data_IF_835414947547
#
_entry.id   IF_835414947547
#
_cell.length_a   1.000
_cell.length_b   1.000
_cell.length_c   1.000
_cell.angle_alpha   90.00
_cell.angle_beta   90.00
_cell.angle_gamma   90.00
#
_symmetry.space_group_name_H-M   'P 1'
#
loop_
_entity.id
_entity.type
_entity.pdbx_description
1 polymer ?
#
# COMPACT_ATOMS: atom_id res chain seq x y z
N UNK A 1 0.09 6.16 8.34
CA UNK A 1 -1.39 7.52 8.88
C UNK A 1 -0.25 8.02 10.29
N UNK A 2 -0.32 9.16 10.21
CA UNK A 2 -0.14 9.56 11.79
C UNK A 2 -1.15 10.07 12.33
N UNK A 3 -0.74 10.23 13.78
CA UNK A 3 -2.14 9.64 15.00
C UNK A 3 -1.57 10.74 15.82
N UNK A 4 -2.44 10.87 16.69
CA UNK A 4 -2.34 11.91 17.66
C UNK A 4 -1.54 11.09 19.14
N UNK A 5 -1.32 11.58 19.69
CA UNK A 5 0.18 11.12 20.93
C UNK A 5 -0.86 10.22 21.40
N UNK A 6 -0.84 9.19 21.69
CA UNK A 6 -2.10 8.15 22.97
C UNK A 6 -1.28 9.14 24.56
N UNK A 7 -2.63 8.40 25.26
CA UNK A 7 -1.68 8.35 26.35
C UNK A 7 -1.43 6.78 27.17
N UNK A 8 -1.81 6.38 26.68
CA UNK A 8 -1.67 4.32 26.43
C UNK A 8 -1.31 4.20 25.27
N UNK A 9 -0.28 2.99 25.74
CA UNK A 9 0.99 1.84 24.78
C UNK A 9 1.76 3.34 23.33
N UNK A 10 2.04 4.34 23.99
CA UNK A 10 2.55 5.08 22.78
C UNK A 10 4.20 4.73 22.42
N UNK A 11 4.66 3.57 23.08
CA UNK A 11 6.22 3.15 22.55
C UNK A 11 5.75 2.32 21.46
N UNK A 12 4.58 1.72 21.79
CA UNK A 12 4.25 0.50 20.49
C UNK A 12 3.57 0.96 19.06
N UNK A 13 2.96 2.58 19.01
CA UNK A 13 3.09 2.99 18.21
C UNK A 13 3.83 4.10 17.53
N UNK A 14 4.66 3.98 18.34
CA UNK A 14 5.77 4.91 17.90
C UNK A 14 6.41 4.25 17.07
N UNK A 15 6.78 5.28 15.14
CA UNK A 15 7.55 4.54 14.68
C UNK A 15 9.05 5.22 14.70
N UNK A 16 9.76 4.01 14.84
CA UNK A 16 11.48 4.70 15.10
C UNK A 16 12.30 5.42 13.95
N UNK A 17 11.72 5.31 12.62
CA UNK A 17 12.02 5.42 11.67
C UNK A 17 11.60 6.91 11.67
N UNK A 18 10.44 7.23 11.34
CA UNK A 18 9.73 8.25 10.97
C UNK A 18 9.53 9.45 12.31
N UNK A 19 9.99 8.63 13.43
CA UNK A 19 9.98 9.42 14.64
C UNK A 19 8.83 10.34 15.04
N UNK A 20 7.65 9.50 14.74
CA UNK A 20 6.05 9.82 14.68
C UNK A 20 5.52 8.59 15.22
N UNK A 21 3.75 9.40 16.00
CA UNK A 21 3.11 8.56 16.50
C UNK A 21 2.39 7.93 15.28
N UNK A 22 2.30 6.49 14.55
CA UNK A 22 1.66 6.34 13.57
C UNK A 22 0.74 5.03 13.75
N UNK A 23 -0.13 4.59 12.60
CA UNK A 23 -0.64 3.19 12.05
C UNK A 23 0.35 2.99 10.84
N UNK A 24 0.23 1.58 10.70
CA UNK A 24 0.62 1.20 9.49
C UNK A 24 -0.31 0.62 8.84
N UNK A 25 -0.20 0.45 7.50
CA UNK A 25 -1.23 -0.11 6.49
C UNK A 25 -0.07 -0.36 5.18
N UNK A 26 -0.65 -1.79 4.75
CA UNK A 26 -0.09 -2.52 3.65
C UNK A 26 -1.04 -2.19 2.30
N UNK A 27 -0.54 -1.74 1.32
CA UNK A 27 -1.85 -1.58 0.10
C UNK A 27 -0.86 -2.28 -1.30
N UNK A 28 -1.66 -2.77 -1.52
CA UNK A 28 -1.37 -3.06 -2.95
C UNK A 28 -1.84 -2.20 -4.09
N UNK A 29 -1.84 -1.51 -5.23
CA UNK A 29 -1.96 -0.94 -6.56
C UNK A 29 -2.24 -2.02 -7.45
N UNK A 30 -3.13 -1.89 -8.11
CA UNK A 30 -3.13 -2.58 -9.59
C UNK A 30 -3.22 -1.64 -10.44
N UNK A 31 -2.50 -1.63 -11.63
CA UNK A 31 -2.44 -1.10 -12.54
C UNK A 31 -3.70 -0.15 -13.34
N UNK A 32 -4.90 -0.38 -12.76
CA UNK A 32 -5.73 0.37 -13.42
C UNK A 32 -6.33 1.88 -11.90
N UNK A 33 -5.70 1.85 -10.89
CA UNK A 33 -5.39 2.63 -9.71
C UNK A 33 -6.69 2.66 -8.42
N UNK A 34 -6.99 0.73 -8.70
CA UNK A 34 -7.17 0.27 -7.70
C UNK A 34 -6.43 0.01 -6.43
N UNK A 35 -6.68 0.30 -5.40
CA UNK A 35 -6.37 -0.76 -4.77
C UNK A 35 -6.55 -2.14 -4.14
N UNK A 36 -6.36 -3.04 -4.86
CA UNK A 36 -6.57 -4.51 -4.97
C UNK A 36 -7.01 -5.11 -3.30
N UNK A 37 -5.54 -4.65 -2.86
CA UNK A 37 -5.62 -5.05 -1.43
C UNK A 37 -5.28 -3.88 -0.22
N UNK A 38 -6.12 -3.99 0.86
CA UNK A 38 -5.00 -3.09 2.49
C UNK A 38 -5.51 -3.85 3.40
N UNK A 39 -4.68 -3.97 3.94
CA UNK A 39 -4.01 -4.85 5.32
C UNK A 39 -3.50 -3.84 6.24
N UNK A 40 -4.07 -3.81 7.52
CA UNK A 40 -3.82 -2.89 8.75
C UNK A 40 -5.19 -2.41 9.43
N UNK A 41 -5.14 -1.68 10.58
CA UNK A 41 -3.90 -1.42 11.21
C UNK A 41 -2.78 -1.85 11.58
N UNK A 42 -1.71 -2.09 11.48
CA UNK A 42 -0.76 -2.64 11.91
C UNK A 42 0.42 -1.44 13.30
N UNK A 43 0.95 -1.57 14.04
CA UNK A 43 1.45 -0.64 15.03
C UNK A 43 2.63 0.16 14.01
N UNK A 44 3.09 1.14 14.43
CA UNK A 44 3.83 2.15 14.19
C UNK A 44 5.43 1.44 13.96
N UNK A 45 5.46 0.60 15.52
CA UNK A 45 7.14 0.46 15.83
C UNK A 45 7.06 -1.23 14.84
N UNK A 46 6.11 -1.72 14.42
CA UNK A 46 6.58 -3.50 13.61
C UNK A 46 7.32 -3.09 12.70
N UNK A 47 8.71 -3.70 12.04
CA UNK A 47 8.74 -3.73 10.79
C UNK A 47 8.07 -3.96 9.55
N UNK A 48 7.98 -3.58 8.26
CA UNK A 48 7.08 -3.79 7.25
C UNK A 48 6.82 -5.32 6.82
N UNK A 49 8.85 -6.02 6.84
CA UNK A 49 8.35 -7.54 6.96
C UNK A 49 7.39 -8.38 7.64
N UNK A 50 7.16 -8.11 8.91
CA UNK A 50 6.22 -8.95 9.46
C UNK A 50 4.51 -8.66 9.14
N UNK A 51 4.42 -7.52 8.79
CA UNK A 51 3.30 -6.81 8.24
C UNK A 51 3.04 -7.61 6.99
N UNK A 52 4.01 -7.57 5.99
CA UNK A 52 3.88 -8.34 4.63
C UNK A 52 3.32 -10.08 5.01
N UNK A 53 3.86 -11.04 6.14
CA UNK A 53 3.47 -11.88 6.29
C UNK A 53 1.82 -12.15 7.04
N UNK A 54 1.81 -11.04 8.08
CA UNK A 54 0.52 -11.38 8.65
C UNK A 54 -0.54 -10.72 7.74
N UNK A 55 -0.63 -10.02 6.59
CA UNK A 55 -1.48 -9.69 5.88
C UNK A 55 -1.83 -10.96 4.89
N UNK A 56 -1.37 -12.34 4.90
CA UNK A 56 -1.89 -13.47 3.72
C UNK A 56 -1.67 -13.22 2.74
N UNK A 57 -1.15 -12.49 2.41
CA UNK A 57 -1.12 -12.05 0.53
C UNK A 57 -0.43 -12.90 -0.04
N UNK A 58 1.16 -13.56 0.60
CA UNK A 58 1.72 -14.12 -0.50
C UNK A 58 1.09 -15.37 -0.47
N UNK A 59 0.28 -16.30 0.46
CA UNK A 59 -0.34 -17.33 0.15
C UNK A 59 -1.40 -17.45 -1.00
N UNK A 60 -2.21 -16.35 -0.83
CA UNK A 60 -3.49 -15.48 -2.11
C UNK A 60 -2.64 -15.90 -3.57
N UNK A 61 -1.47 -14.53 -3.22
CA UNK A 61 -0.81 -15.05 -4.35
C UNK A 61 0.27 -16.57 -4.82
N UNK A 62 0.34 -17.35 -4.04
CA UNK A 62 0.73 -18.14 -4.74
C UNK A 62 -0.28 -19.31 -4.74
N UNK A 63 -1.43 -19.23 -4.40
CA UNK A 63 -2.48 -20.01 -5.10
C UNK A 63 -3.53 -19.48 -6.20
N UNK A 64 -3.04 -18.56 -6.57
CA UNK A 64 -4.37 -17.23 -8.12
C UNK A 64 -3.55 -17.23 -8.54
N UNK A 65 -2.22 -16.84 -8.79
CA UNK A 65 -1.41 -15.58 -9.51
C UNK A 65 -0.40 -16.61 -10.19
N UNK A 66 -0.90 -17.57 -10.82
CA UNK A 66 0.13 -18.06 -11.65
C UNK A 66 -0.49 -17.98 -12.81
N UNK A 67 0.17 -17.51 -13.97
CA UNK A 67 -0.12 -18.19 -15.77
C UNK A 67 -0.66 -19.32 -16.35
N UNK A 68 -0.80 -19.87 -16.91
CA UNK A 68 -1.54 -20.68 -17.59
C UNK A 68 -0.40 -22.00 -17.74
N UNK A 69 0.93 -21.46 -18.27
CA UNK A 69 2.26 -21.98 -18.29
C UNK A 69 2.75 -22.20 -16.70
N UNK A 70 2.21 -22.29 -15.38
CA UNK A 70 3.18 -22.20 -14.34
C UNK A 70 3.89 -21.09 -14.19
N UNK A 71 4.31 -20.16 -14.92
CA UNK A 71 4.82 -18.79 -14.71
C UNK A 71 4.09 -17.62 -13.79
N UNK A 72 4.61 -17.86 -12.45
CA UNK A 72 4.40 -16.67 -11.20
C UNK A 72 3.76 -15.22 -12.11
N UNK A 73 3.00 -14.46 -11.50
CA UNK A 73 2.78 -13.10 -11.77
C UNK A 73 3.51 -12.68 -10.32
N UNK A 74 3.82 -11.41 -10.73
CA UNK A 74 4.68 -10.78 -9.62
C UNK A 74 4.59 -9.33 -8.95
N UNK A 75 4.27 -8.95 -7.62
CA UNK A 75 4.32 -8.01 -7.11
C UNK A 75 5.47 -7.23 -6.90
N UNK A 76 5.81 -5.83 -7.08
CA UNK A 76 6.89 -5.02 -7.35
C UNK A 76 6.89 -4.66 -5.68
N UNK A 77 7.81 -4.61 -4.62
CA UNK A 77 7.52 -4.36 -3.36
C UNK A 77 8.13 -3.64 -3.16
N UNK A 78 8.17 -3.12 -1.58
CA UNK A 78 9.29 -2.26 -1.29
C UNK A 78 10.54 -3.11 -0.63
N UNK A 79 11.80 -2.57 -0.43
CA UNK A 79 13.51 -3.47 -0.34
C UNK A 79 13.14 -4.18 0.59
N UNK A 80 12.11 -3.57 2.04
CA UNK A 80 12.63 -4.13 3.21
C UNK A 80 12.00 -5.38 2.87
N UNK A 81 10.92 -6.21 2.13
CA UNK A 81 10.08 -7.09 1.83
C UNK A 81 11.32 -8.32 1.30
N UNK A 82 10.71 -9.72 2.17
CA UNK A 82 12.03 -10.51 0.95
C UNK A 82 11.19 -10.80 -0.17
N UNK A 83 12.47 -11.23 -1.32
CA UNK A 83 12.01 -11.71 -2.19
C UNK A 83 11.74 -13.12 -2.64
N UNK A 84 10.49 -13.22 -3.12
CA UNK A 84 9.69 -14.46 -3.40
C UNK A 84 9.73 -14.80 -4.64
N UNK A 85 8.85 -15.55 -4.98
CA UNK A 85 8.48 -16.13 -6.45
C UNK A 85 7.14 -14.77 -6.80
N UNK A 86 6.05 -14.66 -6.42
CA UNK A 86 5.65 -13.65 -6.70
C UNK A 86 5.83 -12.32 -5.67
N UNK A 87 7.11 -11.76 -5.43
CA UNK A 87 7.32 -10.66 -4.77
C UNK A 87 8.68 -10.12 -4.88
N UNK A 88 9.03 -8.98 -6.51
CA UNK A 88 10.13 -8.94 -6.71
C UNK A 88 10.65 -7.79 -5.96
N UNK A 89 11.81 -7.41 -5.97
CA UNK A 89 12.54 -6.23 -4.71
C UNK A 89 13.37 -5.24 -6.08
N UNK A 90 13.88 -4.07 -5.85
CA UNK A 90 15.04 -3.01 -6.06
C UNK A 90 16.10 -4.56 -5.58
N UNK A 91 16.93 -4.02 -6.88
CA UNK A 91 18.35 -4.78 -6.42
C UNK A 91 18.84 -4.00 -5.34
N UNK A 92 19.82 -4.69 -4.11
CA UNK A 92 19.83 -3.96 -3.04
C UNK A 92 21.66 -4.15 -3.44
N UNK A 93 22.59 -3.07 -3.10
CA UNK A 93 23.92 -3.21 -3.11
C UNK A 93 24.60 -1.94 -2.77
N UNK A 94 25.61 -1.74 -2.59
CA UNK A 94 26.48 -0.64 -2.66
C UNK A 94 26.76 -0.47 -4.19
N UNK A 95 27.54 -1.30 -5.25
CA UNK A 95 27.90 -1.26 -6.13
C UNK A 95 26.79 -1.85 -7.26
N UNK A 96 25.56 -2.03 -7.62
CA UNK A 96 24.77 -2.65 -8.51
C UNK A 96 25.33 -2.42 -10.14
N UNK A 97 25.09 -3.24 -10.69
CA UNK A 97 25.57 -3.46 -11.94
C UNK A 97 24.65 -2.36 -12.82
N UNK A 98 25.11 -1.38 -13.90
CA UNK A 98 24.29 -0.87 -14.83
C UNK A 98 23.21 -1.08 -15.52
N UNK A 99 22.91 -2.48 -15.54
CA UNK A 99 21.62 -3.22 -15.61
C UNK A 99 20.52 -3.36 -14.33
N UNK A 100 21.39 -3.61 -13.20
CA UNK A 100 20.68 -3.58 -12.33
C UNK A 100 20.09 -2.08 -11.73
N UNK A 101 21.15 -1.02 -12.28
CA UNK A 101 20.59 0.34 -11.99
C UNK A 101 19.52 0.99 -13.14
N UNK A 102 19.44 0.24 -13.85
CA UNK A 102 18.40 0.74 -15.10
C UNK A 102 17.07 -0.37 -14.71
N UNK A 103 17.20 -1.41 -14.24
CA UNK A 103 15.89 -2.07 -13.77
C UNK A 103 15.32 -1.14 -12.57
N UNK A 104 16.06 -0.63 -11.24
CA UNK A 104 15.75 0.52 -10.09
C UNK A 104 15.35 1.34 -10.41
N UNK A 105 15.54 1.52 -11.86
CA UNK A 105 15.46 3.35 -12.25
C UNK A 105 13.94 3.21 -12.69
N UNK A 106 13.56 2.30 -13.73
CA UNK A 106 12.35 2.30 -14.67
C UNK A 106 11.59 1.64 -13.09
N UNK A 107 11.59 0.58 -12.48
CA UNK A 107 10.92 -0.16 -11.38
C UNK A 107 10.45 0.98 -10.31
N UNK A 108 11.60 1.78 -10.25
CA UNK A 108 11.26 2.93 -9.14
C UNK A 108 9.93 4.08 -9.85
N UNK A 109 10.04 4.45 -11.29
CA UNK A 109 9.30 4.77 -11.73
C UNK A 109 7.55 4.43 -11.85
N UNK A 110 7.47 3.48 -11.89
CA UNK A 110 6.56 2.21 -11.93
C UNK A 110 5.76 2.53 -10.37
N UNK A 111 6.82 2.34 -9.66
CA UNK A 111 6.49 2.32 -7.70
C UNK A 111 5.49 4.06 -7.47
N UNK A 112 5.82 4.86 -8.12
CA UNK A 112 5.83 6.28 -7.44
C UNK A 112 3.88 6.29 -7.55
N UNK A 113 3.00 5.50 -8.49
CA UNK A 113 1.76 5.09 -8.61
C UNK A 113 1.23 4.81 -7.52
N UNK A 114 2.44 3.62 -6.51
CA UNK A 114 1.46 3.16 -4.88
C UNK A 114 1.34 4.39 -4.30
N UNK A 115 2.64 5.80 -4.07
CA UNK A 115 2.64 7.20 -3.44
C UNK A 115 1.46 7.97 -3.86
N UNK A 116 1.46 8.15 -5.08
CA UNK A 116 0.33 8.96 -5.46
C UNK A 116 -1.44 8.30 -5.50
N UNK A 117 -1.55 7.15 -5.01
CA UNK A 117 -3.13 6.43 -4.33
C UNK A 117 -2.73 6.78 -3.17
N UNK A 118 -1.78 6.34 -2.21
CA UNK A 118 -2.09 7.13 -0.88
C UNK A 118 -2.28 8.68 -0.85
N UNK A 119 -1.55 9.08 -1.75
CA UNK A 119 -1.79 10.70 -1.58
C UNK A 119 -3.24 11.32 -2.13
N UNK A 120 -3.50 10.41 -3.08
CA UNK A 120 -5.44 10.54 -3.16
C UNK A 120 -5.87 10.30 -1.99
N UNK A 121 -6.08 9.44 -1.34
CA UNK A 121 -6.54 8.90 0.10
C UNK A 121 -6.50 10.50 1.04
N UNK A 122 -4.84 10.87 1.11
CA UNK A 122 -4.99 12.02 1.99
C UNK A 122 -5.37 13.41 1.31
N UNK A 123 -5.55 13.58 0.35
CA UNK A 123 -6.19 14.92 -0.11
C UNK A 123 -7.90 14.75 -0.54
N UNK A 124 -8.23 13.46 -0.74
CA UNK A 124 -9.76 13.47 -0.77
C UNK A 124 -10.17 13.31 0.75
N UNK A 125 -10.05 12.71 1.79
CA UNK A 125 -10.10 12.52 2.99
C UNK A 125 -9.06 13.39 3.79
N UNK A 126 -9.54 14.76 4.00
CA UNK A 126 -8.16 15.40 4.81
C UNK A 126 -8.66 14.84 6.39
N UNK A 127 -9.36 14.66 6.92
CA UNK A 127 -9.44 13.93 7.76
C UNK A 127 -8.39 12.66 8.64
N UNK A 128 -8.30 11.79 7.62
CA UNK A 128 -7.64 11.15 7.85
C UNK A 128 -5.94 11.24 8.08
N UNK A 129 -5.73 12.66 7.15
CA UNK A 129 -4.20 13.56 7.49
C UNK A 129 -4.07 13.85 8.77
N UNK A 130 -5.50 14.46 9.43
CA UNK A 130 -5.57 15.26 10.30
C UNK A 130 -4.88 14.82 12.01
N UNK A 131 -3.66 14.32 12.20
CA UNK A 131 -3.31 13.33 12.89
C UNK A 131 -3.75 13.83 14.46
N UNK A 132 -3.68 15.33 14.84
CA UNK A 132 -4.45 15.98 15.84
C UNK A 132 -5.89 15.39 16.61
N UNK A 133 -6.63 15.46 15.70
CA UNK A 133 -7.71 14.61 15.69
C UNK A 133 -7.94 12.75 15.96
N UNK A 134 -7.34 12.24 15.21
CA UNK A 134 -7.02 10.92 14.85
C UNK A 134 -6.00 10.27 16.15
N UNK A 135 -7.36 9.85 17.56
CA UNK A 135 -7.22 9.93 18.85
C UNK A 135 -7.01 8.14 19.06
N UNK A 136 -6.27 7.41 19.08
CA UNK A 136 -6.34 6.16 19.43
C UNK A 136 -7.11 5.92 20.09
N UNK A 137 -7.90 4.84 20.71
CA UNK A 137 -8.71 4.09 22.07
C UNK A 137 -10.22 5.50 22.04
N UNK A 138 -10.17 6.17 21.11
CA UNK A 138 -11.48 7.36 21.27
C UNK A 138 -11.93 7.25 19.97
N UNK A 139 -11.75 6.64 18.99
CA UNK A 139 -11.76 6.58 17.66
C UNK A 139 -11.83 5.57 16.72
N UNK A 140 -12.26 4.66 16.18
CA UNK A 140 -12.11 3.70 15.19
C UNK A 140 -11.18 4.12 13.88
N UNK A 141 -9.99 5.02 14.59
CA UNK A 141 -8.82 5.28 13.12
C UNK A 141 -8.69 4.15 12.31
N UNK A 142 -8.08 3.09 12.39
CA UNK A 142 -8.02 2.18 11.62
C UNK A 142 -8.95 2.27 10.87
N UNK A 143 -10.28 1.83 10.82
CA UNK A 143 -11.15 1.61 10.08
C UNK A 143 -11.32 2.65 9.48
N UNK A 144 -11.19 3.55 9.92
CA UNK A 144 -11.59 5.18 9.11
C UNK A 144 -10.94 4.68 7.77
N UNK A 145 -9.74 4.97 8.01
CA UNK A 145 -8.86 4.47 6.64
C UNK A 145 -8.65 3.34 5.76
N UNK A 146 -9.56 2.35 6.35
CA UNK A 146 -10.16 1.21 5.46
C UNK A 146 -11.76 1.99 4.55
N UNK A 147 -12.15 2.55 4.97
CA UNK A 147 -13.29 2.97 4.54
C UNK A 147 -12.63 4.06 3.46
N UNK A 148 -12.16 5.10 3.84
CA UNK A 148 -11.29 6.35 3.00
C UNK A 148 -10.46 5.39 1.49
N UNK A 149 -9.88 4.38 1.91
CA UNK A 149 -9.21 3.84 0.74
C UNK A 149 -10.65 3.22 -0.21
N UNK A 150 -11.92 2.40 0.51
CA UNK A 150 -12.73 1.66 -0.34
C UNK A 150 -13.31 3.30 -1.33
N UNK A 151 -13.72 4.34 -0.38
CA UNK A 151 -14.39 5.18 -0.99
C UNK A 151 -13.23 6.02 -1.96
N UNK A 152 -11.69 5.96 -2.12
CA UNK A 152 -11.12 6.35 -3.03
C UNK A 152 -10.76 5.35 -4.17
N UNK A 153 -11.61 4.66 -4.08
CA UNK A 153 -11.82 3.12 -5.01
C UNK A 153 -13.07 3.71 -5.66
N UNK A 154 -13.85 4.06 -5.52
CA UNK A 154 -14.86 4.42 -5.71
C UNK A 154 -14.60 5.48 -6.61
N UNK A 155 -14.03 6.54 -5.68
CA UNK A 155 -13.78 7.67 -7.03
C UNK A 155 -12.88 7.76 -8.12
N UNK A 156 -12.16 6.56 -8.03
CA UNK A 156 -11.12 5.87 -9.07
C UNK A 156 -11.92 5.38 -10.21
N UNK A 157 -13.06 4.64 -9.87
CA UNK A 157 -14.03 3.73 -10.85
C UNK A 157 -14.59 5.43 -11.08
N UNK A 158 -15.06 6.39 -10.68
CA UNK A 158 -15.83 7.43 -11.55
C UNK A 158 -15.34 8.06 -12.27
N UNK A 159 -14.25 8.85 -12.34
CA UNK A 159 -13.33 9.78 -12.55
C UNK A 159 -11.97 9.45 -12.56
N UNK A 160 -11.65 8.35 -13.24
CA UNK A 160 -10.72 7.85 -13.35
C UNK A 160 -8.65 8.39 -12.07
N UNK A 161 -8.11 7.34 -12.36
CA UNK A 161 -6.92 8.39 -11.91
C UNK A 161 -5.93 8.71 -12.24
N UNK A 162 -4.65 9.31 -11.52
CA UNK A 162 -3.37 9.11 -12.59
C UNK A 162 -2.60 7.83 -12.59
N UNK A 163 -2.87 7.28 -11.67
CA UNK A 163 -2.29 5.82 -11.93
C UNK A 163 -2.68 5.05 -13.53
N UNK A 164 -4.55 4.92 -13.55
CA UNK A 164 -4.95 4.52 -14.60
C UNK A 164 -4.51 5.10 -15.74
N UNK A 165 -3.69 6.36 -16.20
CA UNK A 165 -3.99 7.36 -17.19
C UNK A 165 -2.71 6.54 -17.40
N UNK A 166 -1.42 6.58 -16.06
CA UNK A 166 -0.07 6.52 -16.21
C UNK A 166 0.21 5.37 -16.90
N UNK A 167 -0.36 4.01 -16.40
CA UNK A 167 -0.82 2.94 -17.16
C UNK A 167 -1.16 2.43 -18.63
N UNK A 168 -2.39 3.51 -18.59
CA UNK A 168 -2.81 3.19 -19.72
C UNK A 168 -4.28 2.33 -19.71
N UNK A 169 -4.92 1.98 -17.91
CA UNK A 169 -5.49 0.99 -18.43
C UNK A 169 -6.60 1.88 -17.30
N UNK A 170 -8.31 2.05 -18.06
CA UNK A 170 -9.30 2.65 -17.05
C UNK A 170 -9.64 1.51 -16.50
N UNK A 171 -10.17 2.12 -14.77
CA UNK A 171 -10.80 1.33 -13.82
C UNK A 171 -12.55 0.64 -14.07
N UNK A 172 -12.88 -0.44 -13.41
CA UNK A 172 -13.67 -1.05 -14.12
C UNK A 172 -15.02 0.47 -13.62
N UNK A 173 -16.11 0.22 -14.03
CA UNK A 173 -17.08 0.72 -13.77
C UNK A 173 -17.66 0.55 -11.90
N UNK A 174 -18.16 1.58 -11.65
CA UNK A 174 -18.32 1.28 -10.18
C UNK A 174 -19.58 0.39 -9.64
N UNK A 175 -20.70 0.10 -10.40
CA UNK A 175 -21.36 -1.50 -10.30
C UNK A 175 -20.51 -2.67 -10.29
N UNK A 176 -19.49 -2.81 -10.94
CA UNK A 176 -18.95 -3.91 -11.70
C UNK A 176 -17.55 -4.08 -10.59
N UNK A 177 -16.78 -2.84 -9.14
CA UNK A 177 -16.60 -2.75 -8.53
C UNK A 177 -17.08 -2.94 -6.96
N UNK A 178 -18.11 -2.58 -6.92
CA UNK A 178 -18.66 -3.14 -5.21
C UNK A 178 -19.55 -4.23 -5.99
N UNK A 179 -19.66 -4.81 -6.84
CA UNK A 179 -20.19 -6.20 -6.90
C UNK A 179 -19.40 -7.14 -5.82
N UNK A 180 -20.04 -8.01 -4.60
CA UNK A 180 -19.59 -8.51 -4.10
C UNK A 180 -19.35 -10.00 -4.57
#
# INVERSE_FOLDING_TARGET
MAIAKPKQHQKVVLSGHKRIQCLKFQGIMAPNGLFAHMFGPMEGRRHDAPMFHESGIITTLEETMNRPDGTPLCLYGNPAYPLRPHLMKPFMGARPTREQEKFNKVMSSVRISVEWSFGKISNFFAFVDFKTNLKLYLQPVGKIFLVATILANCHTCLYSSQTSEYFNLPPPSLEEYLYP
#
